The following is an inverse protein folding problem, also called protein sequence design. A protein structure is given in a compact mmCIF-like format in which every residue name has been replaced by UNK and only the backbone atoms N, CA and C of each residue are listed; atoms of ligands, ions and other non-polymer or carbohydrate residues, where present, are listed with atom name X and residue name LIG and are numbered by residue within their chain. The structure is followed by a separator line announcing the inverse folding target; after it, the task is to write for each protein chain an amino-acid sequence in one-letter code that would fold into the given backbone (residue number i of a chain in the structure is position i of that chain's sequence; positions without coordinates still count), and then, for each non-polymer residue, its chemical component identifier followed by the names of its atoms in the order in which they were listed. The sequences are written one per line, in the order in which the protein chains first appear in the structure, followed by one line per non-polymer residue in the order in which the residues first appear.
data_IF_589367501740
#
_entry.id   IF_589367501740
#
_cell.length_a   1.000
_cell.length_b   1.000
_cell.length_c   1.000
_cell.angle_alpha   90.00
_cell.angle_beta   90.00
_cell.angle_gamma   90.00
#
_symmetry.space_group_name_H-M   'P 1'
#
loop_
_entity.id
_entity.type
_entity.pdbx_description
1 polymer ?
#
# COMPACT_ATOMS: atom_id res chain seq x y z
N UNK A 1 -35.93 -5.34 -12.45
CA UNK A 1 -35.59 -4.02 -13.41
C UNK A 1 -34.68 -3.67 -12.66
N UNK A 2 -32.99 -3.54 -13.40
CA UNK A 2 -31.89 -2.76 -13.19
C UNK A 2 -32.16 -1.65 -12.51
N UNK A 3 -31.58 -1.12 -11.87
CA UNK A 3 -31.96 0.56 -11.00
C UNK A 3 -31.21 1.59 -12.38
N UNK A 4 -31.49 2.37 -12.97
CA UNK A 4 -31.83 3.47 -14.06
C UNK A 4 -29.79 3.49 -13.71
N UNK A 5 -29.08 4.10 -14.30
CA UNK A 5 -27.46 4.27 -14.13
C UNK A 5 -27.18 5.78 -13.26
N UNK A 6 -26.34 5.65 -12.78
CA UNK A 6 -26.33 7.14 -11.85
C UNK A 6 -26.24 8.26 -12.84
N UNK A 7 -27.03 9.58 -12.54
CA UNK A 7 -27.48 10.68 -13.36
C UNK A 7 -25.53 11.70 -13.83
N UNK A 8 -24.84 11.35 -12.82
CA UNK A 8 -23.25 11.67 -13.45
C UNK A 8 -22.39 10.57 -14.18
N UNK A 9 -23.12 9.36 -14.37
CA UNK A 9 -22.27 8.43 -14.66
C UNK A 9 -21.90 9.10 -16.42
N UNK A 10 -20.75 9.01 -16.99
CA UNK A 10 -20.06 9.04 -18.47
C UNK A 10 -18.91 8.41 -18.23
N UNK A 11 -18.68 7.49 -19.14
CA UNK A 11 -17.50 7.24 -19.99
C UNK A 11 -16.38 6.15 -18.92
N UNK A 12 -17.67 5.33 -18.16
CA UNK A 12 -17.02 4.57 -16.80
C UNK A 12 -17.87 3.19 -17.06
N UNK A 13 -16.95 2.31 -17.16
CA UNK A 13 -17.06 1.03 -17.82
C UNK A 13 -17.39 0.26 -16.40
N UNK A 14 -18.59 -0.65 -16.02
CA UNK A 14 -18.44 -1.97 -15.60
C UNK A 14 -17.61 -2.36 -14.67
N UNK A 15 -16.70 -2.77 -15.58
CA UNK A 15 -15.26 -3.57 -15.18
C UNK A 15 -14.51 -2.84 -14.61
N UNK A 16 -14.43 -1.62 -14.89
CA UNK A 16 -13.63 -0.45 -14.11
C UNK A 16 -14.16 -0.24 -12.47
N UNK A 17 -15.09 0.01 -12.99
CA UNK A 17 -15.88 0.18 -11.47
C UNK A 17 -16.21 -1.09 -10.68
N UNK A 18 -15.82 -2.23 -10.83
CA UNK A 18 -15.41 -3.31 -10.10
C UNK A 18 -13.76 -3.86 -9.93
N UNK A 19 -13.39 -2.97 -10.56
CA UNK A 19 -11.63 -2.95 -10.32
C UNK A 19 -11.42 -2.14 -9.37
N UNK A 20 -11.93 -1.19 -9.48
CA UNK A 20 -11.90 -0.07 -8.61
C UNK A 20 -12.41 -0.99 -6.77
N UNK A 21 -12.94 -1.28 -7.04
CA UNK A 21 -13.83 -2.13 -6.20
C UNK A 21 -12.90 -3.26 -5.20
N UNK A 22 -12.04 -3.83 -6.39
CA UNK A 22 -11.27 -4.86 -5.47
C UNK A 22 -9.21 -4.00 -5.25
N UNK A 23 -9.86 -3.32 -5.82
CA UNK A 23 -8.25 -1.93 -5.44
C UNK A 23 -8.52 -1.15 -4.01
N UNK A 24 -9.89 -0.80 -3.92
CA UNK A 24 -10.41 -0.12 -2.61
C UNK A 24 -9.65 -1.40 -1.86
N UNK A 25 -10.43 -2.74 -2.12
CA UNK A 25 -9.98 -3.87 -0.71
C UNK A 25 -8.13 -4.28 -0.56
N UNK A 26 -7.46 -4.03 -1.67
CA UNK A 26 -5.94 -4.35 -1.70
C UNK A 26 -5.61 -3.31 -1.35
N UNK A 27 -5.86 -1.95 -1.13
CA UNK A 27 -5.14 -0.84 0.03
C UNK A 27 -5.59 -0.81 1.17
N UNK A 28 -6.88 -1.35 1.18
CA UNK A 28 -7.17 -1.61 2.77
C UNK A 28 -6.48 -2.77 3.49
N UNK A 29 -5.93 -3.68 2.78
CA UNK A 29 -5.28 -4.92 3.32
C UNK A 29 -3.83 -4.56 3.48
N UNK A 30 -3.48 -3.84 2.48
CA UNK A 30 -1.97 -3.59 2.46
C UNK A 30 -1.57 -2.42 3.96
N UNK A 31 -2.68 -1.56 3.92
CA UNK A 31 -2.67 -0.42 5.49
C UNK A 31 -2.90 -1.87 6.11
N UNK A 32 -3.86 -2.88 6.28
CA UNK A 32 -3.65 -3.63 8.03
C UNK A 32 -2.41 -4.22 8.05
N UNK A 33 -1.79 -5.19 6.92
CA UNK A 33 -0.82 -5.17 6.89
C UNK A 33 0.31 -4.51 7.63
N UNK A 34 0.67 -3.54 7.26
CA UNK A 34 1.48 -2.39 8.07
C UNK A 34 0.98 -2.50 9.11
N UNK A 35 -0.06 -2.03 9.84
CA UNK A 35 -0.76 -1.66 11.00
C UNK A 35 0.04 -3.09 11.73
N UNK A 36 -0.24 -4.62 11.40
CA UNK A 36 0.70 -5.47 11.65
C UNK A 36 1.77 -5.26 12.04
N UNK A 37 2.58 -4.93 11.32
CA UNK A 37 3.99 -4.72 11.22
C UNK A 37 4.38 -3.85 12.17
N UNK A 38 3.81 -2.66 12.11
CA UNK A 38 3.89 -1.69 13.30
C UNK A 38 4.01 -1.87 14.51
N UNK A 39 2.37 -2.70 14.94
CA UNK A 39 2.32 -3.50 16.49
C UNK A 39 3.40 -4.49 16.60
N UNK A 40 4.13 -5.37 15.86
CA UNK A 40 5.09 -6.54 15.86
C UNK A 40 6.46 -5.69 16.50
N UNK A 41 6.75 -4.54 15.80
CA UNK A 41 8.35 -3.89 16.34
C UNK A 41 7.99 -2.98 17.53
N UNK A 42 6.75 -2.82 18.46
CA UNK A 42 6.20 -1.86 19.48
C UNK A 42 5.98 -2.78 20.73
N UNK A 43 6.14 -4.55 20.07
CA UNK A 43 6.33 -5.00 21.49
C UNK A 43 7.92 -4.72 22.56
N UNK A 44 7.50 -5.64 23.62
CA UNK A 44 8.65 -5.31 24.28
C UNK A 44 9.94 -6.20 24.33
N UNK A 45 9.95 -7.40 23.13
CA UNK A 45 11.10 -8.37 22.81
C UNK A 45 11.44 -7.96 21.96
N UNK A 46 10.73 -6.99 21.34
CA UNK A 46 11.03 -6.20 19.82
C UNK A 46 12.13 -4.88 19.90
N UNK A 47 11.13 -4.11 20.13
CA UNK A 47 11.60 -2.78 20.96
C UNK A 47 11.92 -1.90 19.70
N UNK A 48 11.74 -1.71 18.53
CA UNK A 48 12.30 -0.68 17.69
C UNK A 48 11.29 0.43 17.00
N UNK A 49 11.49 1.23 17.61
CA UNK A 49 10.35 2.29 17.64
C UNK A 49 10.16 3.41 16.32
N UNK A 50 10.96 3.16 15.63
CA UNK A 50 11.47 3.80 14.88
C UNK A 50 10.39 2.76 13.19
N UNK A 51 10.78 1.30 13.40
CA UNK A 51 10.34 0.79 12.22
C UNK A 51 8.67 0.76 12.94
N UNK A 52 8.52 0.90 14.10
CA UNK A 52 6.53 0.52 14.44
C UNK A 52 6.42 2.03 13.72
N UNK A 53 7.02 3.28 14.14
CA UNK A 53 6.37 4.50 13.50
C UNK A 53 5.90 4.14 12.14
N UNK A 54 7.48 4.35 11.32
CA UNK A 54 7.45 4.14 9.74
C UNK A 54 6.84 3.33 9.49
N UNK A 55 6.25 1.93 9.39
CA UNK A 55 5.26 1.43 9.36
C UNK A 55 3.19 1.53 9.77
N UNK A 56 3.58 2.64 10.95
CA UNK A 56 2.11 3.26 10.91
C UNK A 56 2.01 3.87 10.10
N UNK A 57 2.80 5.17 10.14
CA UNK A 57 2.96 6.00 8.72
C UNK A 57 2.34 5.57 7.43
N UNK A 58 3.51 4.09 6.94
CA UNK A 58 2.87 3.76 6.33
C UNK A 58 0.92 3.28 5.67
N UNK A 59 1.07 2.41 6.93
CA UNK A 59 -0.42 2.01 7.08
C UNK A 59 -1.20 3.70 6.87
N UNK A 60 -1.07 4.68 7.58
CA UNK A 60 -2.34 5.20 7.58
C UNK A 60 -1.88 5.81 5.63
N UNK A 61 -1.13 6.30 5.18
CA UNK A 61 -1.02 6.54 3.79
C UNK A 61 -1.60 5.40 2.89
N UNK A 62 -1.99 4.41 3.00
CA UNK A 62 -2.54 2.96 2.29
C UNK A 62 -3.72 3.32 2.69
N UNK A 63 -4.18 3.95 3.89
CA UNK A 63 -5.73 3.68 3.94
C UNK A 63 -6.00 4.87 3.46
N UNK A 64 -5.56 6.24 3.14
CA UNK A 64 -5.90 7.43 2.92
C UNK A 64 -5.99 7.02 1.05
N UNK A 65 -4.57 6.48 0.42
CA UNK A 65 -5.47 5.73 -1.06
C UNK A 65 -6.56 5.05 -1.06
N UNK A 66 -7.30 4.18 -0.05
CA UNK A 66 -8.47 3.42 0.00
C UNK A 66 -9.31 4.62 -0.23
N UNK A 67 -9.23 5.91 0.63
CA UNK A 67 -9.88 6.93 0.78
C UNK A 67 -10.23 7.76 -0.83
N UNK A 68 -9.17 7.71 -1.21
CA UNK A 68 -8.69 8.61 -2.30
C UNK A 68 -10.00 7.87 -3.75
N UNK A 69 -9.77 6.06 -3.76
CA UNK A 69 -10.44 5.37 -4.90
C UNK A 69 -11.77 5.62 -4.23
N UNK A 70 -12.18 5.70 -3.33
CA UNK A 70 -13.85 5.81 -2.70
C UNK A 70 -14.18 6.84 -3.07
N UNK A 71 -13.83 8.25 -3.21
CA UNK A 71 -14.11 9.35 -3.23
C UNK A 71 -14.08 9.26 -5.16
N UNK A 72 -13.29 8.54 -6.03
CA UNK A 72 -13.18 8.54 -6.82
C UNK A 72 -14.19 7.61 -7.71
N UNK A 73 -15.03 6.75 -6.82
CA UNK A 73 -15.80 5.50 -7.15
C UNK A 73 -17.49 6.08 -7.49
N UNK A 74 -17.28 7.27 -6.07
CA UNK A 74 -18.36 8.11 -6.08
C UNK A 74 -18.81 9.12 -7.37
N UNK A 75 -17.13 10.00 -7.60
CA UNK A 75 -17.18 10.76 -8.49
C UNK A 75 -17.97 10.36 -9.89
N UNK A 76 -17.65 9.32 -9.98
CA UNK A 76 -17.52 8.75 -11.74
C UNK A 76 -19.36 8.12 -11.44
N UNK A 77 -19.97 8.50 -10.08
CA UNK A 77 -21.20 7.83 -10.33
C UNK A 77 -20.96 6.00 -10.59
N UNK A 78 -20.32 5.47 -9.51
CA UNK A 78 -19.68 4.45 -9.49
C UNK A 78 -20.73 3.94 -8.31
N UNK A 79 -21.04 2.39 -7.33
CA UNK A 79 -20.99 2.24 -6.05
C UNK A 79 -19.89 1.24 -5.43
N UNK A 80 -19.77 1.37 -4.18
CA UNK A 80 -18.86 1.07 -3.49
C UNK A 80 -19.32 -0.24 -2.96
N UNK A 81 -18.55 -1.37 -2.93
CA UNK A 81 -19.19 -2.83 -2.79
C UNK A 81 -18.04 -2.97 -1.75
N UNK A 82 -18.01 -2.77 -0.23
CA UNK A 82 -16.64 -3.02 0.28
C UNK A 82 -16.64 -4.55 0.51
N UNK A 83 -15.75 -5.27 0.67
CA UNK A 83 -15.66 -6.67 1.08
C UNK A 83 -14.60 -7.14 2.41
N UNK A 84 -14.21 -8.40 3.15
CA UNK A 84 -13.91 -8.64 4.22
C UNK A 84 -12.11 -7.85 3.68
N UNK A 85 -11.56 -7.27 4.90
CA UNK A 85 -10.05 -7.24 4.73
C UNK A 85 -9.54 -8.73 5.52
N UNK A 86 -8.55 -9.11 4.44
CA UNK A 86 -8.64 -10.26 5.04
C UNK A 86 -7.64 -10.11 5.72
N UNK A 87 -7.03 -10.91 7.15
CA UNK A 87 -5.70 -10.24 7.90
C UNK A 87 -4.55 -10.95 7.39
N UNK A 88 -3.27 -10.30 7.76
CA UNK A 88 -1.83 -10.46 7.03
C UNK A 88 -1.75 -12.00 6.94
N UNK A 89 -0.70 -12.52 6.29
CA UNK A 89 -0.44 -14.19 6.08
C UNK A 89 0.42 -15.11 7.72
N UNK A 90 0.89 -13.65 8.16
CA UNK A 90 1.95 -13.86 9.77
C UNK A 90 1.26 -12.95 10.62
N UNK A 91 1.63 -13.29 11.74
CA UNK A 91 0.80 -12.58 13.14
C UNK A 91 2.82 -11.92 13.74
N UNK A 92 3.77 -12.38 13.56
CA UNK A 92 5.30 -12.97 13.48
C UNK A 92 6.01 -12.08 12.41
N UNK A 93 6.88 -11.21 12.35
CA UNK A 93 7.27 -10.90 11.45
C UNK A 93 9.01 -10.64 11.40
N UNK A 94 9.72 -11.36 12.39
CA UNK A 94 10.76 -12.24 12.79
C UNK A 94 11.67 -10.79 13.07
N UNK A 95 12.08 -9.90 11.99
CA UNK A 95 12.93 -9.29 12.04
C UNK A 95 12.34 -8.07 11.41
N UNK A 96 13.92 -6.97 11.39
CA UNK A 96 13.29 -5.34 10.65
C UNK A 96 13.80 -5.68 8.74
N UNK A 97 14.30 -6.94 8.89
CA UNK A 97 14.90 -6.90 7.44
C UNK A 97 13.42 -7.62 6.74
N UNK A 98 13.55 -8.91 7.04
CA UNK A 98 12.12 -9.84 7.04
C UNK A 98 10.71 -8.73 6.83
N UNK A 99 10.65 -8.04 7.57
CA UNK A 99 9.27 -7.04 7.33
C UNK A 99 9.40 -6.16 6.26
N UNK A 100 10.71 -5.56 6.04
CA UNK A 100 10.79 -4.48 4.68
C UNK A 100 10.98 -5.57 3.63
N UNK A 101 11.15 -6.51 3.40
CA UNK A 101 11.29 -7.74 2.29
C UNK A 101 9.27 -7.83 2.26
N UNK A 102 8.81 -8.09 2.99
CA UNK A 102 7.68 -8.57 2.99
C UNK A 102 6.73 -7.40 2.19
N UNK A 103 7.28 -6.00 2.82
CA UNK A 103 6.71 -4.61 2.64
C UNK A 103 7.16 -4.76 1.14
N UNK A 104 8.11 -4.61 0.66
CA UNK A 104 8.57 -4.70 -0.62
C UNK A 104 7.74 -5.64 -1.59
N UNK A 105 7.86 -6.47 -1.15
CA UNK A 105 6.52 -7.72 -2.03
C UNK A 105 5.15 -7.09 -2.13
N UNK A 106 4.54 -6.87 -1.41
CA UNK A 106 3.36 -5.83 -0.90
C UNK A 106 3.25 -4.81 -2.01
N UNK A 107 4.28 -3.79 -1.82
CA UNK A 107 4.50 -2.87 -2.40
C UNK A 107 4.10 -2.97 -4.59
N UNK A 108 5.25 -4.05 -4.50
CA UNK A 108 5.02 -4.63 -5.74
C UNK A 108 3.84 -5.04 -6.05
N UNK A 109 3.10 -5.87 -5.40
CA UNK A 109 1.95 -6.71 -5.46
C UNK A 109 0.90 -5.50 -6.05
N UNK A 110 0.48 -5.00 -5.10
CA UNK A 110 -0.08 -2.93 -5.16
C UNK A 110 -0.18 -2.33 -6.41
N UNK A 111 0.94 -2.31 -6.83
CA UNK A 111 1.77 -1.42 -8.24
C UNK A 111 1.07 -2.50 -9.64
N UNK A 112 1.26 -4.07 -9.05
CA UNK A 112 0.61 -4.77 -10.44
C UNK A 112 -0.43 -4.54 -10.70
N UNK A 113 -1.38 -4.66 -9.48
CA UNK A 113 -3.07 -4.72 -9.89
C UNK A 113 -3.47 -3.28 -10.64
N UNK A 114 -2.52 -1.92 -10.11
CA UNK A 114 -2.74 -0.87 -10.75
C UNK A 114 -2.52 -0.78 -12.22
N UNK A 115 -1.29 -1.34 -12.45
CA UNK A 115 -0.79 -1.46 -13.38
C UNK A 115 -1.65 -2.41 -14.61
N UNK A 116 -2.73 -3.30 -13.97
CA UNK A 116 -3.93 -4.03 -14.48
C UNK A 116 -4.73 -2.94 -14.59
N UNK A 117 -4.87 -2.34 -13.84
CA UNK A 117 -6.10 -1.38 -13.36
C UNK A 117 -6.31 -0.49 -14.74
N UNK A 118 -4.70 -0.06 -14.64
CA UNK A 118 -4.82 1.18 -15.67
C UNK A 118 -4.81 1.21 -17.09
N UNK A 119 -4.40 -0.70 -17.30
CA UNK A 119 -4.41 -1.01 -18.90
C UNK A 119 -5.79 -1.22 -19.13
N UNK A 120 -6.97 -2.07 -17.88
CA UNK A 120 -8.20 -2.15 -18.49
C UNK A 120 -8.71 -0.50 -18.42
N UNK A 121 -8.67 0.53 -17.74
CA UNK A 121 -8.96 1.92 -18.03
C UNK A 121 -8.68 1.96 -19.38
N UNK A 122 -7.35 1.92 -20.10
CA UNK A 122 -6.82 2.12 -21.29
C UNK A 122 -7.76 1.10 -22.52
N UNK A 123 -7.92 0.37 -22.29
CA UNK A 123 -8.85 -1.04 -23.08
C UNK A 123 -10.29 -0.34 -23.33
N UNK A 124 -10.41 0.11 -22.21
CA UNK A 124 -11.96 0.43 -22.03
C UNK A 124 -12.01 1.88 -22.37
N UNK A 125 -11.04 2.57 -23.12
CA UNK A 125 -11.29 4.36 -23.42
C UNK A 125 -11.55 4.86 -22.49
N UNK A 126 -11.13 5.28 -21.25
CA UNK A 126 -11.17 6.22 -19.94
C UNK A 126 -9.85 6.95 -19.65
N UNK A 127 -9.52 8.33 -20.51
CA UNK A 127 -8.53 8.49 -20.55
C UNK A 127 -8.87 9.37 -18.95
N UNK A 128 -9.59 10.03 -18.09
CA UNK A 128 -9.65 10.29 -16.84
C UNK A 128 -9.17 9.56 -15.98
N UNK A 129 -9.56 7.87 -15.71
CA UNK A 129 -9.61 6.91 -15.44
C UNK A 129 -7.78 6.93 -15.24
N UNK A 130 -7.05 6.58 -16.43
CA UNK A 130 -5.92 6.47 -16.71
C UNK A 130 -4.67 7.67 -15.75
N UNK A 131 -5.09 8.83 -16.42
CA UNK A 131 -4.42 10.02 -15.54
C UNK A 131 -4.80 9.81 -14.32
N UNK A 132 -6.09 9.72 -13.42
CA UNK A 132 -5.79 9.52 -12.27
C UNK A 132 -5.06 8.93 -11.60
N UNK A 133 -5.11 7.50 -12.27
CA UNK A 133 -4.02 5.86 -11.66
C UNK A 133 -2.84 6.65 -11.50
N UNK A 134 -1.95 7.47 -12.92
CA UNK A 134 -0.91 7.94 -13.38
C UNK A 134 -0.49 8.95 -12.52
N UNK A 135 -1.62 9.82 -12.29
CA UNK A 135 -1.18 11.35 -11.26
C UNK A 135 -1.24 10.51 -9.60
N UNK A 136 -1.51 10.17 -9.15
CA UNK A 136 -2.25 9.67 -7.64
C UNK A 136 -1.26 8.29 -7.50
N UNK A 137 -0.82 7.70 -7.81
CA UNK A 137 -0.59 5.86 -7.45
C UNK A 137 0.84 5.69 -8.30
N UNK A 138 0.55 5.33 -9.59
CA UNK A 138 1.81 4.99 -9.89
C UNK A 138 3.09 5.96 -10.00
N UNK A 139 3.10 6.81 -9.53
CA UNK A 139 4.47 7.64 -9.11
C UNK A 139 5.19 7.35 -7.86
N UNK A 140 3.78 7.57 -6.92
CA UNK A 140 4.00 7.04 -5.53
C UNK A 140 4.21 5.69 -5.48
N UNK A 141 3.88 4.29 -6.16
CA UNK A 141 4.15 3.10 -5.69
C UNK A 141 5.80 2.94 -6.27
N UNK A 142 6.23 3.49 -7.70
CA UNK A 142 7.75 3.36 -8.03
C UNK A 142 8.65 4.55 -6.64
N UNK A 143 7.90 5.23 -5.97
CA UNK A 143 9.10 5.90 -5.06
C UNK A 143 9.05 4.94 -4.44
N UNK A 144 8.23 4.48 -3.17
CA UNK A 144 7.60 3.53 -2.11
C UNK A 144 8.42 2.41 -2.40
N UNK A 145 8.57 1.53 -3.48
CA UNK A 145 9.15 0.39 -4.15
C UNK A 145 11.18 0.66 -4.25
N UNK A 146 11.35 1.62 -4.58
CA UNK A 146 12.58 2.16 -4.49
C UNK A 146 12.86 2.44 -2.82
N UNK A 147 12.42 3.33 -2.50
CA UNK A 147 12.66 3.76 -1.12
C UNK A 147 12.50 2.22 0.05
N UNK A 148 11.99 1.12 -0.07
CA UNK A 148 12.25 -0.26 0.56
C UNK A 148 13.26 -0.73 -0.04
N UNK A 149 13.28 -0.56 -1.13
CA UNK A 149 14.58 -1.53 -1.85
C UNK A 149 15.87 -0.97 -1.54
N UNK A 150 15.62 0.64 -0.86
CA UNK A 150 17.36 0.97 -0.39
C UNK A 150 16.88 0.84 1.19
N UNK A 151 16.13 0.19 1.71
CA UNK A 151 15.68 0.09 3.06
C UNK A 151 16.90 -1.62 3.33
N UNK A 152 15.94 -2.35 2.45
CA UNK A 152 16.34 -3.79 2.55
C UNK A 152 17.90 -3.56 1.94
N UNK A 153 18.63 -3.25 1.46
CA UNK A 153 19.65 -2.97 0.37
C UNK A 153 20.81 -2.95 1.62
N UNK A 154 20.32 -1.52 2.61
CA UNK A 154 21.41 -1.60 3.50
C UNK A 154 21.24 -2.49 4.83
N UNK A 155 19.94 -2.95 5.44
CA UNK A 155 20.01 -3.90 6.25
C UNK A 155 20.49 -5.22 5.76
N UNK A 156 20.78 -5.66 4.66
CA UNK A 156 21.65 -6.60 4.47
C UNK A 156 22.92 -6.46 4.35
N UNK A 157 23.45 -5.25 3.82
CA UNK A 157 24.69 -5.13 3.68
C UNK A 157 25.59 -4.45 5.44
N UNK A 158 24.57 -4.31 6.04
CA UNK A 158 24.74 -3.83 7.77
C UNK A 158 25.23 -5.66 8.53
N UNK A 159 24.25 -6.55 7.40
CA UNK A 159 24.40 -8.15 7.81
C UNK A 159 22.91 -8.29 9.02
N UNK A 160 21.81 -7.60 8.93
CA UNK A 160 20.61 -8.11 9.58
C UNK A 160 20.37 -9.19 8.83
N UNK A 161 19.76 -10.09 9.71
CA UNK A 161 19.31 -10.15 11.35
C UNK A 161 20.58 -10.41 11.94
N UNK A 162 21.65 -11.19 11.53
CA UNK A 162 22.62 -11.99 12.80
C UNK A 162 23.73 -10.91 13.39
N UNK A 163 23.64 -9.79 12.68
CA UNK A 163 24.50 -8.55 13.83
C UNK A 163 23.47 -7.70 14.56
N UNK A 164 22.46 -8.30 15.42
CA UNK A 164 21.84 -7.13 16.22
C UNK A 164 21.76 -5.74 16.51
N UNK A 165 23.26 -5.26 16.30
CA UNK A 165 23.53 -3.69 16.24
C UNK A 165 23.07 -3.21 14.61
N UNK A 166 23.01 -4.12 13.55
CA UNK A 166 22.86 -3.46 12.50
C UNK A 166 21.02 -3.20 12.28
N UNK A 167 19.85 -3.67 12.68
CA UNK A 167 18.62 -3.26 13.05
C UNK A 167 18.81 -1.91 13.86
N UNK A 168 18.97 -2.05 15.09
CA UNK A 168 19.38 -1.09 16.00
C UNK A 168 19.60 0.69 15.57
N UNK A 169 20.99 0.79 15.12
CA UNK A 169 21.48 1.74 14.26
C UNK A 169 20.83 2.40 13.02
N UNK A 170 19.94 1.03 12.33
CA UNK A 170 18.95 1.29 11.30
C UNK A 170 17.77 2.27 11.67
N UNK A 171 17.14 1.38 12.35
CA UNK A 171 15.95 1.98 13.66
C UNK A 171 16.73 3.77 13.58
N UNK A 172 17.55 4.02 14.48
CA UNK A 172 18.40 5.64 14.94
C UNK A 172 18.49 6.24 13.80
N UNK A 173 19.14 5.81 12.46
CA UNK A 173 19.83 6.70 11.40
C UNK A 173 18.85 6.89 9.96
N UNK A 174 18.65 5.70 10.02
CA UNK A 174 17.77 5.76 8.86
C UNK A 174 16.42 6.08 9.40
N UNK A 175 15.70 5.40 9.52
CA UNK A 175 14.12 5.77 10.09
C UNK A 175 13.98 6.91 10.81
N UNK A 176 14.98 7.35 11.84
CA UNK A 176 14.87 8.54 12.95
C UNK A 176 14.50 9.29 12.60
N UNK A 177 15.40 9.75 11.14
CA UNK A 177 15.45 11.25 10.51
C UNK A 177 13.59 11.94 10.19
N UNK A 178 12.73 11.10 10.08
CA UNK A 178 11.60 11.27 9.68
C UNK A 178 10.67 11.96 10.43
N UNK A 179 11.35 12.76 11.55
CA UNK A 179 11.02 13.98 12.19
C UNK A 179 11.85 15.21 12.45
N UNK A 180 12.11 15.29 11.08
CA UNK A 180 13.11 17.35 10.99
C UNK A 180 12.15 17.67 9.66
#
# INVERSE_FOLDING_TARGET
MAAPPSQVRQNYHQDCEAAINRQINLELYASYVYLSMSYYFDRDDVALKNFAKYFLHQSHEEREHAEKLMKLQNQRGGRIFLQDIKKPDRDDWENGLTAMECALHLEKNVNQSLLELHKLATEKNDPHLCDFIETHYLDEQVKSIKELGDHVTNLRKMGAPKYGMAEYLFDKHTLGDSDN
#
